data_IF_560281498770
#
_entry.id   IF_560281498770
#
_cell.length_a   1.000
_cell.length_b   1.000
_cell.length_c   1.000
_cell.angle_alpha   90.00
_cell.angle_beta   90.00
_cell.angle_gamma   90.00
#
_symmetry.space_group_name_H-M   'P 1'
#
loop_
_entity.id
_entity.type
_entity.pdbx_description
1 polymer ?
2 branched ?
3 non-polymer ?
4 non-polymer ?
5 non-polymer ?
6 water ?
#
# COMPACT_ATOMS: atom_id res chain seq x y z
N UNK A 1 5.18 -5.47 -8.15
CA UNK A 1 5.40 -6.21 -6.92
C UNK A 1 6.87 -6.24 -6.62
N UNK A 2 7.71 -6.30 -7.65
CA UNK A 2 9.17 -6.28 -7.49
C UNK A 2 9.69 -4.88 -7.21
N UNK A 3 9.33 -3.95 -8.08
CA UNK A 3 9.79 -2.57 -7.97
C UNK A 3 9.38 -1.95 -6.63
N UNK A 4 8.07 -1.97 -6.33
CA UNK A 4 7.52 -1.39 -5.11
C UNK A 4 7.77 -2.16 -3.87
N UNK A 5 7.81 -3.47 -3.94
CA UNK A 5 7.78 -4.24 -2.71
C UNK A 5 8.91 -5.22 -2.55
N UNK A 6 9.65 -5.47 -3.64
CA UNK A 6 10.79 -6.35 -3.58
C UNK A 6 10.43 -7.83 -3.42
N UNK A 7 9.30 -8.21 -4.03
CA UNK A 7 8.82 -9.59 -4.05
C UNK A 7 9.42 -10.24 -5.25
N UNK A 8 10.19 -11.32 -5.00
CA UNK A 8 10.89 -12.08 -6.06
C UNK A 8 9.89 -12.58 -7.06
N UNK A 9 10.21 -12.67 -8.34
CA UNK A 9 9.21 -13.01 -9.37
C UNK A 9 8.57 -14.39 -9.20
N UNK A 10 9.35 -15.37 -8.77
CA UNK A 10 8.75 -16.68 -8.54
C UNK A 10 7.69 -16.64 -7.42
N UNK A 11 7.81 -15.76 -6.45
CA UNK A 11 6.86 -15.82 -5.37
C UNK A 11 5.64 -15.07 -5.79
N UNK A 12 5.83 -14.07 -6.65
CA UNK A 12 4.82 -13.12 -7.02
C UNK A 12 3.88 -13.75 -8.03
N UNK A 13 4.45 -14.51 -8.95
CA UNK A 13 3.71 -15.22 -9.97
C UNK A 13 2.86 -16.22 -9.25
N UNK A 14 3.46 -17.00 -8.35
CA UNK A 14 2.64 -17.94 -7.61
C UNK A 14 1.43 -17.21 -7.04
N UNK A 15 1.67 -16.15 -6.23
CA UNK A 15 0.60 -15.35 -5.58
C UNK A 15 -0.48 -14.92 -6.57
N UNK A 16 -0.08 -14.42 -7.74
CA UNK A 16 -1.05 -13.93 -8.67
C UNK A 16 -1.86 -15.09 -9.29
N UNK A 17 -1.19 -16.20 -9.58
CA UNK A 17 -1.88 -17.38 -10.01
C UNK A 17 -2.98 -17.75 -9.02
N UNK A 18 -2.64 -17.91 -7.74
CA UNK A 18 -3.62 -18.19 -6.63
C UNK A 18 -4.77 -17.22 -6.59
N UNK A 19 -4.46 -15.96 -6.82
CA UNK A 19 -5.48 -14.92 -6.89
C UNK A 19 -6.45 -15.22 -8.06
N UNK A 20 -5.88 -15.27 -9.28
CA UNK A 20 -6.61 -15.63 -10.48
C UNK A 20 -7.33 -16.98 -10.41
N UNK A 21 -6.94 -17.88 -9.51
CA UNK A 21 -7.59 -19.18 -9.44
C UNK A 21 -8.56 -19.23 -8.26
N UNK A 22 -8.83 -18.07 -7.66
CA UNK A 22 -9.83 -17.97 -6.60
C UNK A 22 -9.46 -18.76 -5.38
N UNK A 23 -8.16 -18.75 -5.07
CA UNK A 23 -7.62 -19.42 -3.88
C UNK A 23 -7.92 -18.74 -2.54
N UNK A 24 -7.68 -19.48 -1.48
CA UNK A 24 -7.89 -18.94 -0.14
C UNK A 24 -7.04 -17.73 0.21
N UNK A 25 -7.68 -16.71 0.81
CA UNK A 25 -6.98 -15.55 1.34
C UNK A 25 -5.85 -15.98 2.30
N UNK A 26 -6.12 -17.00 3.09
CA UNK A 26 -5.08 -17.43 4.00
C UNK A 26 -3.89 -17.99 3.28
N UNK A 27 -4.09 -18.52 2.07
CA UNK A 27 -2.95 -19.01 1.29
C UNK A 27 -2.08 -17.83 0.89
N UNK A 28 -2.71 -16.84 0.28
CA UNK A 28 -2.04 -15.63 -0.15
C UNK A 28 -1.29 -14.97 1.00
N UNK A 29 -1.92 -15.00 2.18
CA UNK A 29 -1.36 -14.37 3.37
C UNK A 29 -0.14 -15.13 3.86
N UNK A 30 -0.14 -16.44 3.86
CA UNK A 30 1.10 -17.12 4.24
C UNK A 30 2.26 -17.01 3.29
N UNK A 31 2.00 -17.09 2.00
CA UNK A 31 3.06 -16.86 1.05
C UNK A 31 3.62 -15.47 1.27
N UNK A 32 2.75 -14.45 1.32
CA UNK A 32 3.23 -13.06 1.37
C UNK A 32 3.96 -12.74 2.66
N UNK A 33 3.46 -13.31 3.75
CA UNK A 33 4.04 -13.18 5.06
C UNK A 33 5.42 -13.82 5.15
N UNK A 34 5.61 -14.94 4.46
CA UNK A 34 6.88 -15.65 4.43
C UNK A 34 7.99 -14.87 3.67
N UNK A 35 7.62 -14.06 2.68
CA UNK A 35 8.57 -13.27 1.94
C UNK A 35 9.29 -12.28 2.86
N UNK A 36 8.70 -11.99 4.00
CA UNK A 36 9.32 -11.05 4.88
C UNK A 36 8.64 -9.72 4.64
N UNK A 37 9.41 -8.66 4.79
CA UNK A 37 8.83 -7.36 4.96
C UNK A 37 8.25 -6.76 3.73
N UNK A 38 8.70 -7.21 2.56
CA UNK A 38 8.17 -6.74 1.31
C UNK A 38 6.78 -7.26 1.12
N UNK A 39 6.57 -8.50 1.54
CA UNK A 39 5.26 -9.10 1.62
C UNK A 39 4.34 -8.49 2.67
N UNK A 40 4.89 -8.21 3.86
CA UNK A 40 4.16 -7.46 4.88
C UNK A 40 3.74 -6.04 4.37
N UNK A 41 4.66 -5.31 3.75
CA UNK A 41 4.31 -4.09 3.06
C UNK A 41 3.15 -4.25 2.06
N UNK A 42 3.14 -5.32 1.25
CA UNK A 42 2.03 -5.47 0.28
C UNK A 42 0.72 -5.84 0.96
N UNK A 43 0.81 -6.61 2.04
CA UNK A 43 -0.34 -6.82 2.90
C UNK A 43 -0.83 -5.49 3.51
N UNK A 44 0.08 -4.70 4.07
CA UNK A 44 -0.34 -3.41 4.58
C UNK A 44 -1.00 -2.54 3.49
N UNK A 45 -0.48 -2.58 2.28
CA UNK A 45 -0.99 -1.73 1.22
C UNK A 45 -2.48 -1.90 0.83
N UNK A 46 -3.04 -3.09 1.03
CA UNK A 46 -4.43 -3.37 0.70
C UNK A 46 -5.37 -2.55 1.62
N UNK A 47 -4.97 -2.47 2.89
CA UNK A 47 -5.67 -1.69 3.87
C UNK A 47 -6.68 -2.58 4.51
N UNK A 48 -7.94 -2.29 4.26
CA UNK A 48 -9.00 -3.06 4.86
C UNK A 48 -9.67 -4.02 3.89
N UNK A 49 -9.39 -3.88 2.60
CA UNK A 49 -9.70 -4.92 1.63
C UNK A 49 -8.98 -6.24 1.99
N UNK A 50 -9.43 -7.32 1.36
CA UNK A 50 -8.74 -8.59 1.44
C UNK A 50 -7.67 -8.46 0.38
N UNK A 51 -6.56 -9.15 0.61
CA UNK A 51 -5.42 -9.08 -0.29
C UNK A 51 -5.80 -9.63 -1.66
N UNK A 52 -6.63 -10.69 -1.65
CA UNK A 52 -7.10 -11.30 -2.89
C UNK A 52 -7.84 -10.23 -3.68
N UNK A 53 -8.79 -9.60 -2.97
CA UNK A 53 -9.68 -8.60 -3.52
C UNK A 53 -8.83 -7.46 -4.11
N UNK A 54 -7.86 -6.99 -3.31
CA UNK A 54 -6.91 -5.96 -3.72
C UNK A 54 -6.08 -6.36 -4.98
N UNK A 55 -5.41 -7.51 -4.93
CA UNK A 55 -4.58 -7.92 -6.07
C UNK A 55 -5.41 -8.19 -7.35
N UNK A 56 -6.63 -8.76 -7.19
CA UNK A 56 -7.61 -8.91 -8.30
C UNK A 56 -7.82 -7.60 -9.07
N UNK A 57 -8.18 -6.54 -8.34
CA UNK A 57 -8.25 -5.18 -8.88
C UNK A 57 -6.97 -4.75 -9.62
N UNK A 58 -5.83 -4.85 -8.92
CA UNK A 58 -4.49 -4.58 -9.50
C UNK A 58 -4.11 -5.28 -10.85
N UNK A 59 -4.50 -6.55 -11.00
CA UNK A 59 -4.32 -7.29 -12.25
C UNK A 59 -5.35 -6.79 -13.28
N UNK A 60 -6.58 -6.51 -12.80
CA UNK A 60 -7.63 -6.04 -13.69
C UNK A 60 -7.14 -4.80 -14.41
N UNK A 61 -6.52 -3.89 -13.66
CA UNK A 61 -6.04 -2.63 -14.22
C UNK A 61 -4.69 -2.73 -14.99
N UNK A 62 -3.69 -3.44 -14.48
CA UNK A 62 -2.38 -3.43 -15.16
C UNK A 62 -2.03 -4.74 -15.86
N UNK A 63 -2.83 -5.76 -15.63
CA UNK A 63 -2.50 -7.08 -16.14
C UNK A 63 -1.36 -7.76 -15.39
N UNK A 64 -1.55 -9.06 -15.16
CA UNK A 64 -0.58 -9.96 -14.55
C UNK A 64 0.88 -9.48 -14.63
N UNK A 65 1.44 -9.41 -15.84
CA UNK A 65 2.86 -9.03 -16.05
C UNK A 65 3.35 -7.76 -15.32
N UNK A 66 2.55 -6.70 -15.36
CA UNK A 66 2.90 -5.40 -14.77
C UNK A 66 2.73 -5.45 -13.27
N UNK A 67 1.75 -6.22 -12.80
CA UNK A 67 1.61 -6.47 -11.37
C UNK A 67 2.79 -7.27 -10.82
N UNK A 68 3.36 -8.16 -11.61
CA UNK A 68 4.57 -8.84 -11.15
C UNK A 68 5.75 -7.83 -11.04
N UNK A 69 5.83 -6.91 -11.99
CA UNK A 69 6.94 -5.97 -12.09
C UNK A 69 6.85 -4.90 -10.97
N UNK A 70 5.62 -4.54 -10.63
CA UNK A 70 5.29 -3.57 -9.62
C UNK A 70 5.48 -4.17 -8.27
N UNK B 1 -7.57 7.30 3.65
CA UNK B 1 -6.60 7.20 4.73
C UNK B 1 -7.41 6.83 5.94
N UNK B 2 -8.61 7.38 6.04
CA UNK B 2 -9.55 7.02 7.13
C UNK B 2 -10.13 5.61 6.97
N UNK B 3 -10.65 5.33 5.78
CA UNK B 3 -11.29 4.06 5.54
C UNK B 3 -10.33 2.92 5.69
N UNK B 4 -9.21 2.96 4.93
CA UNK B 4 -8.19 1.93 4.91
C UNK B 4 -7.27 1.89 6.08
N UNK B 5 -7.01 3.04 6.72
CA UNK B 5 -5.90 3.09 7.68
C UNK B 5 -6.30 3.58 9.06
N UNK B 6 -7.42 4.26 9.13
CA UNK B 6 -7.89 4.67 10.42
C UNK B 6 -7.23 5.93 10.88
N UNK B 7 -6.87 6.84 9.96
CA UNK B 7 -6.13 8.04 10.31
C UNK B 7 -7.18 9.11 10.38
N UNK B 8 -7.38 9.70 11.56
CA UNK B 8 -8.41 10.74 11.78
C UNK B 8 -8.22 11.86 10.78
N UNK B 9 -9.32 12.45 10.29
CA UNK B 9 -9.23 13.47 9.22
C UNK B 9 -8.30 14.63 9.57
N UNK B 10 -8.30 15.04 10.85
CA UNK B 10 -7.46 16.18 11.27
C UNK B 10 -5.98 15.94 11.11
N UNK B 11 -5.55 14.71 11.39
CA UNK B 11 -4.16 14.31 11.14
C UNK B 11 -3.85 14.21 9.64
N UNK B 12 -4.75 13.54 8.88
CA UNK B 12 -4.44 13.17 7.51
C UNK B 12 -4.29 14.38 6.66
N UNK B 13 -5.31 15.24 6.66
CA UNK B 13 -5.26 16.49 5.92
C UNK B 13 -4.03 17.34 6.21
N UNK B 14 -3.48 17.28 7.43
CA UNK B 14 -2.20 17.91 7.74
C UNK B 14 -1.05 17.21 7.03
N UNK B 15 -1.00 15.88 7.10
CA UNK B 15 -0.04 15.10 6.34
C UNK B 15 -0.09 15.44 4.86
N UNK B 16 -1.29 15.59 4.28
CA UNK B 16 -1.39 15.87 2.85
C UNK B 16 -0.98 17.30 2.57
N UNK B 17 -1.30 18.19 3.48
CA UNK B 17 -0.88 19.55 3.27
C UNK B 17 0.66 19.65 3.21
N UNK B 18 1.36 18.88 4.05
CA UNK B 18 2.83 18.84 4.06
C UNK B 18 3.40 18.23 2.81
N UNK B 19 2.69 17.25 2.24
CA UNK B 19 3.06 16.59 1.00
C UNK B 19 3.05 17.66 -0.10
N UNK B 20 1.86 18.22 -0.32
CA UNK B 20 1.63 19.28 -1.29
C UNK B 20 2.52 20.52 -1.10
N UNK B 21 2.95 20.80 0.14
CA UNK B 21 3.91 21.87 0.34
C UNK B 21 5.42 21.47 0.08
N UNK B 22 5.68 20.20 -0.27
CA UNK B 22 7.04 19.77 -0.54
C UNK B 22 7.86 19.73 0.73
N UNK B 23 7.20 19.39 1.84
CA UNK B 23 7.84 19.25 3.13
C UNK B 23 8.69 18.00 3.29
N UNK B 24 9.50 18.03 4.34
CA UNK B 24 10.41 16.93 4.63
C UNK B 24 9.73 15.57 4.84
N UNK B 25 10.34 14.52 4.28
CA UNK B 25 9.88 13.15 4.50
C UNK B 25 9.86 12.85 5.97
N UNK B 26 10.84 13.32 6.71
CA UNK B 26 10.91 12.96 8.09
C UNK B 26 9.72 13.55 8.83
N UNK B 27 9.13 14.61 8.28
CA UNK B 27 8.10 15.30 9.01
C UNK B 27 6.88 14.44 8.88
N UNK B 28 6.66 14.00 7.64
CA UNK B 28 5.57 13.09 7.33
C UNK B 28 5.69 11.82 8.13
N UNK B 29 6.88 11.27 8.21
CA UNK B 29 7.12 10.07 8.97
C UNK B 29 6.83 10.31 10.45
N UNK B 30 7.21 11.45 11.01
CA UNK B 30 6.90 11.67 12.41
C UNK B 30 5.41 11.90 12.70
N UNK B 31 4.71 12.61 11.85
CA UNK B 31 3.27 12.71 12.07
C UNK B 31 2.61 11.34 12.00
N UNK B 32 2.96 10.55 10.98
CA UNK B 32 2.33 9.25 10.76
C UNK B 32 2.65 8.25 11.83
N UNK B 33 3.85 8.34 12.36
CA UNK B 33 4.34 7.50 13.40
C UNK B 33 3.56 7.80 14.64
N UNK B 34 3.32 9.09 14.88
CA UNK B 34 2.54 9.58 16.03
C UNK B 34 1.09 9.19 16.09
N UNK B 35 0.41 9.03 14.96
CA UNK B 35 -0.92 8.41 14.89
C UNK B 35 -0.97 6.95 15.33
N UNK B 36 0.17 6.29 15.37
CA UNK B 36 0.14 4.96 15.89
C UNK B 36 0.00 4.00 14.75
N UNK B 37 -0.61 2.85 14.99
CA UNK B 37 -0.43 1.73 14.11
C UNK B 37 -1.06 1.88 12.73
N UNK B 38 -2.14 2.66 12.62
CA UNK B 38 -2.66 3.03 11.30
C UNK B 38 -1.67 3.83 10.45
N UNK B 39 -0.77 4.57 11.08
CA UNK B 39 0.22 5.37 10.39
C UNK B 39 1.45 4.54 10.06
N UNK B 40 1.91 3.69 10.99
CA UNK B 40 2.89 2.67 10.61
C UNK B 40 2.42 1.82 9.41
N UNK B 41 1.14 1.43 9.36
CA UNK B 41 0.65 0.65 8.23
C UNK B 41 0.69 1.43 6.89
N UNK B 42 0.28 2.70 6.92
CA UNK B 42 0.47 3.56 5.75
C UNK B 42 1.96 3.73 5.33
N UNK B 43 2.83 3.89 6.31
CA UNK B 43 4.27 3.86 6.05
C UNK B 43 4.67 2.56 5.35
N UNK B 44 4.32 1.42 5.95
CA UNK B 44 4.59 0.13 5.34
C UNK B 44 4.04 0.01 3.90
N UNK B 45 2.82 0.47 3.65
CA UNK B 45 2.19 0.44 2.34
C UNK B 45 2.99 1.05 1.20
N UNK B 46 3.80 2.06 1.52
CA UNK B 46 4.51 2.85 0.52
C UNK B 46 5.63 2.04 -0.07
N UNK B 47 5.98 0.97 0.64
CA UNK B 47 7.03 0.05 0.23
C UNK B 47 8.35 0.76 0.12
N UNK B 48 8.97 0.70 -1.05
CA UNK B 48 10.33 1.26 -1.19
C UNK B 48 10.43 2.68 -1.73
N UNK B 49 9.28 3.26 -2.08
CA UNK B 49 9.14 4.68 -2.25
C UNK B 49 9.28 5.35 -0.88
N UNK B 50 9.72 6.61 -0.90
CA UNK B 50 9.43 7.52 0.21
C UNK B 50 7.92 7.74 0.34
N UNK B 51 7.46 7.97 1.57
CA UNK B 51 6.03 8.19 1.83
C UNK B 51 5.53 9.42 1.14
N UNK B 52 6.42 10.39 0.93
CA UNK B 52 6.06 11.60 0.20
C UNK B 52 5.76 11.26 -1.23
N UNK B 53 6.71 10.56 -1.84
CA UNK B 53 6.61 10.08 -3.20
C UNK B 53 5.29 9.29 -3.40
N UNK B 54 4.99 8.45 -2.41
CA UNK B 54 3.83 7.58 -2.43
C UNK B 54 2.53 8.35 -2.33
N UNK B 55 2.43 9.23 -1.33
CA UNK B 55 1.21 10.00 -1.14
C UNK B 55 0.98 11.01 -2.27
N UNK B 56 2.05 11.62 -2.79
CA UNK B 56 2.00 12.46 -3.98
C UNK B 56 1.31 11.74 -5.17
N UNK B 57 1.66 10.47 -5.35
CA UNK B 57 1.12 9.64 -6.43
C UNK B 57 -0.36 9.30 -6.23
N UNK B 58 -0.73 9.06 -5.00
CA UNK B 58 -2.11 8.89 -4.57
C UNK B 58 -3.01 10.11 -4.73
N UNK B 59 -2.46 11.30 -4.48
CA UNK B 59 -3.23 12.52 -4.61
C UNK B 59 -3.39 12.80 -6.10
N UNK B 60 -2.33 12.54 -6.87
CA UNK B 60 -2.40 12.67 -8.32
C UNK B 60 -3.56 11.88 -8.92
N UNK B 61 -3.82 10.72 -8.38
CA UNK B 61 -4.84 9.87 -8.96
C UNK B 61 -6.23 10.05 -8.36
N UNK B 62 -6.36 10.18 -7.04
CA UNK B 62 -7.70 10.33 -6.47
C UNK B 62 -8.02 11.76 -6.03
N UNK B 63 -6.97 12.59 -5.92
CA UNK B 63 -7.12 13.94 -5.44
C UNK B 63 -7.23 14.01 -3.93
N UNK B 64 -6.83 15.14 -3.35
CA UNK B 64 -6.72 15.23 -1.91
C UNK B 64 -7.90 14.71 -1.10
N UNK B 65 -9.14 15.03 -1.48
CA UNK B 65 -10.34 14.64 -0.69
C UNK B 65 -10.50 13.12 -0.55
N UNK B 66 -10.34 12.40 -1.66
CA UNK B 66 -10.45 10.94 -1.65
C UNK B 66 -9.30 10.27 -0.89
N UNK B 67 -8.13 10.86 -0.97
CA UNK B 67 -7.00 10.38 -0.19
C UNK B 67 -7.21 10.57 1.30
N UNK B 68 -7.83 11.65 1.72
CA UNK B 68 -8.22 11.80 3.13
C UNK B 68 -9.22 10.71 3.55
N UNK B 69 -10.23 10.50 2.70
CA UNK B 69 -11.30 9.54 2.98
C UNK B 69 -10.72 8.13 3.04
N UNK B 70 -9.76 7.83 2.14
CA UNK B 70 -9.11 6.51 1.97
C UNK B 70 -8.24 6.24 3.19
X LIG C 1 -0.46 -6.10 8.05
X LIG C 1 0.06 -7.54 8.16
X LIG C 1 -1.09 -8.53 7.92
X LIG C 1 -2.23 -8.29 8.95
X LIG C 1 -2.68 -6.78 8.92
X LIG C 1 -3.77 -6.35 9.95
X LIG C 1 0.66 -5.18 8.21
X LIG C 1 1.17 -7.75 7.28
X LIG C 1 -0.70 -9.92 7.83
X LIG C 1 -3.33 -9.18 8.63
X LIG C 1 -1.54 -5.87 9.02
X LIG C 1 -4.80 -5.57 9.31
X LIG C 2 -3.16 -10.12 7.54
X LIG C 2 -3.91 -9.70 6.25
X LIG C 2 -5.45 -9.79 6.40
X LIG C 2 -5.85 -11.14 7.06
X LIG C 2 -5.03 -11.50 8.34
X LIG C 2 -5.13 -12.99 8.77
X LIG C 2 -3.51 -8.39 5.76
X LIG C 2 -5.99 -9.64 5.06
X LIG C 2 -7.27 -11.16 7.27
X LIG C 2 -3.63 -11.39 8.02
X LIG C 2 -5.82 -13.18 10.01
X LIG D 1 -1.39 1.48 -5.89
X LIG D 1 -1.36 1.62 -4.42
X LIG D 1 0.00 1.73 -6.61
X LIG D 1 -0.18 2.31 -7.92
X LIG D 1 1.21 2.28 -5.74
X LIG D 1 2.37 2.76 -6.50
X LIG E 1 -0.34 -10.06 -19.60
X LIG E 1 1.07 -10.47 -19.15
X LIG E 1 -0.73 -11.02 -20.76
X LIG E 1 -0.01 -8.62 -20.07
X LIG E 1 -1.52 -10.02 -18.52
X LIG F 1 1.77 -5.87 8.79
X LIG F 1 2.70 -4.90 9.47
X LIG F 1 2.88 -3.79 8.46
X LIG F 1 2.95 -2.47 9.19
X LIG F 1 4.36 -1.97 9.08
X LIG F 1 5.36 -2.84 9.84
X LIG F 1 5.68 -4.25 9.29
X LIG F 1 5.93 -4.28 7.79
X LIG F 1 7.35 -4.66 7.47
X LIG F 1 7.98 -3.47 6.80
X LIG G 1 -4.99 2.02 -3.73
X LIG G 1 -4.53 1.85 -2.31
X LIG G 1 -6.50 1.87 -3.71
X LIG G 1 -4.20 1.12 -4.60
X LIG G 1 -4.59 3.33 -4.28
X LIG H 1 -1.35 1.86 18.65
X LIG H 1 -1.26 2.52 17.33
X LIG H 1 -1.05 2.83 19.70
X LIG H 1 -0.36 0.76 18.70
X LIG H 1 -2.70 1.35 18.81
X LIG I 1 8.48 17.18 -4.03
X LIG I 1 8.70 16.00 -4.97
X LIG I 1 7.25 16.92 -3.20
X LIG I 1 8.59 18.55 -4.71
X LIG I 1 9.72 17.25 -3.11
X LIG J 1 12.41 15.71 0.53
X LIG J 1 11.54 16.94 0.51
X LIG J 1 12.98 15.50 1.96
X LIG J 1 13.38 15.84 -0.70
X LIG J 1 11.51 14.57 0.18
#
# INVERSE_FOLDING_TARGET
MAKEFGIPAAVAGTVLNVVEAGGWVTTIVSILTAVGSGGLSLLAAAGRESIKAYLKKEIKKKGKRAVIAW
MAKEFGIPAAVAGTVLNVVEAGGWVTTIVSILTAVGSGGLSLLAAAGRESIKAYLKKEIKKKGKRAVIAW
GLC C1 C2 C3 C4 C5 C6 O1 O2 O3 O4 O5 O6
GLC C1 C2 C3 C4 C5 C6 O2 O3 O4 O5 O6
GOL C1 O1 C2 O2 C3 O3
SO4 S O1 O2 O3 O4
D10 C1 C2 C3 C4 C5 C6 C7 C8 C9 C10
SO4 S O1 O2 O3 O4
SO4 S O1 O2 O3 O4
SO4 S O1 O2 O3 O4
SO4 S O1 O2 O3 O4
#
